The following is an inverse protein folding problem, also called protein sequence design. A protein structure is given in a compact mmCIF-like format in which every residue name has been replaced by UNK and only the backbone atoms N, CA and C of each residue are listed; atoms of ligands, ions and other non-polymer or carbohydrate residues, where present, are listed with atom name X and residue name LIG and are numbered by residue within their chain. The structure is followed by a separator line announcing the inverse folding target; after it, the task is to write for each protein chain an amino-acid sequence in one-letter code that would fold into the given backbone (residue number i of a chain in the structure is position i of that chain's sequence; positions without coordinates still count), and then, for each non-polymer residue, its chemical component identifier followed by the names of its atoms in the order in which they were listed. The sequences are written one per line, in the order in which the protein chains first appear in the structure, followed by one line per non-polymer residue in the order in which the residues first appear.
data_IF_486864309695
#
_entry.id   IF_486864309695
#
_cell.length_a   1.000
_cell.length_b   1.000
_cell.length_c   1.000
_cell.angle_alpha   90.00
_cell.angle_beta   90.00
_cell.angle_gamma   90.00
#
_symmetry.space_group_name_H-M   'P 1'
#
loop_
_entity.id
_entity.type
_entity.pdbx_description
1 polymer ?
#
# COMPACT_ATOMS: atom_id res chain seq x y z
N UNK A 1 0.94 -3.45 6.75
CA UNK A 1 -0.43 -3.62 6.66
C UNK A 1 -1.36 -2.77 7.50
N UNK A 2 -1.63 -3.25 8.16
CA UNK A 2 -2.79 -2.73 8.66
C UNK A 2 -3.08 -1.31 9.40
N UNK A 3 -1.61 -1.02 10.00
CA UNK A 3 -2.10 1.08 9.79
C UNK A 3 -2.22 1.31 8.94
N UNK A 4 -1.71 1.01 7.37
CA UNK A 4 -2.13 2.21 6.49
C UNK A 4 -3.29 1.80 6.05
N UNK A 5 -4.23 0.16 6.09
CA UNK A 5 -5.48 -0.22 6.15
C UNK A 5 -6.06 0.81 7.07
N UNK A 6 -5.85 0.82 8.17
CA UNK A 6 -6.24 1.71 9.14
C UNK A 6 -6.32 2.89 8.64
N UNK A 7 -5.56 3.84 8.06
CA UNK A 7 -5.28 4.83 7.25
C UNK A 7 -6.72 5.37 6.38
N UNK A 8 -6.77 4.54 5.66
CA UNK A 8 -7.45 4.48 4.43
C UNK A 8 -9.06 4.65 4.88
N UNK A 9 -9.67 6.05 4.79
CA UNK A 9 -10.94 6.56 5.03
C UNK A 9 -11.28 7.74 4.49
N UNK A 10 -12.65 7.68 3.83
CA UNK A 10 -13.08 8.82 3.30
C UNK A 10 -12.74 10.34 4.08
N UNK A 11 -12.01 11.43 3.31
CA UNK A 11 -12.11 12.72 3.58
C UNK A 11 -10.42 12.87 3.99
N UNK A 12 -9.53 11.69 4.15
CA UNK A 12 -7.96 11.70 4.19
C UNK A 12 -7.56 11.65 2.64
N UNK A 13 -6.60 12.68 2.57
CA UNK A 13 -5.24 12.94 1.79
C UNK A 13 -4.74 11.71 1.43
N UNK A 14 -4.23 11.17 0.33
CA UNK A 14 -2.97 10.69 0.12
C UNK A 14 -1.55 10.45 0.95
N UNK A 15 -1.18 11.63 1.30
CA UNK A 15 0.04 12.06 1.76
C UNK A 15 -0.58 11.65 3.46
N UNK A 16 -1.37 11.74 4.22
CA UNK A 16 -1.72 11.08 5.33
C UNK A 16 -1.34 9.77 5.42
N UNK A 17 -1.95 8.98 4.68
CA UNK A 17 -1.57 7.59 4.52
C UNK A 17 -0.10 7.20 3.86
N UNK A 18 0.34 8.14 3.26
CA UNK A 18 1.41 7.71 2.99
C UNK A 18 2.34 7.94 4.15
N UNK A 19 2.70 8.92 4.70
CA UNK A 19 3.38 9.47 6.07
C UNK A 19 2.89 8.45 7.48
N UNK A 20 2.04 7.16 7.16
CA UNK A 20 1.79 6.34 8.53
C UNK A 20 2.88 4.95 7.88
N UNK A 21 3.47 5.27 6.74
CA UNK A 21 4.12 3.91 6.34
C UNK A 21 5.86 4.00 6.58
N UNK A 22 6.47 3.31 6.75
CA UNK A 22 7.58 3.08 7.35
C UNK A 22 8.68 3.87 6.21
N UNK A 23 9.85 4.61 6.53
CA UNK A 23 10.71 5.11 5.96
C UNK A 23 11.54 4.41 5.03
N UNK A 24 12.18 4.53 4.39
CA UNK A 24 13.13 3.92 3.23
C UNK A 24 14.35 3.90 4.59
N UNK A 25 14.52 5.04 4.95
CA UNK A 25 15.69 5.12 6.22
C UNK A 25 15.48 3.64 7.21
N UNK A 26 14.40 3.52 7.78
CA UNK A 26 13.90 2.24 8.51
C UNK A 26 14.49 0.80 8.01
N UNK A 27 14.78 0.67 6.38
CA UNK A 27 15.00 -0.38 6.07
C UNK A 27 16.29 -0.37 5.16
N UNK A 28 17.59 1.13 5.80
CA UNK A 28 18.51 1.11 5.37
C UNK A 28 19.21 1.54 3.94
N UNK A 29 18.07 2.47 3.06
CA UNK A 29 17.77 3.08 1.97
C UNK A 29 18.25 4.04 2.15
N UNK A 30 18.66 4.71 1.29
CA UNK A 30 19.31 6.11 1.49
C UNK A 30 17.92 6.85 0.89
N UNK A 31 17.28 6.56 -0.17
CA UNK A 31 15.97 7.38 -0.52
C UNK A 31 15.01 6.53 -0.61
N UNK A 32 13.56 6.98 -0.67
CA UNK A 32 12.19 6.32 -1.02
C UNK A 32 12.41 5.69 -2.28
N UNK A 33 12.87 6.89 -3.33
CA UNK A 33 13.38 6.31 -4.84
C UNK A 33 14.04 4.58 -4.67
N UNK A 34 15.23 4.63 -3.80
CA UNK A 34 15.99 3.34 -3.80
C UNK A 34 15.52 2.22 -3.13
N UNK A 35 14.66 2.47 -2.33
CA UNK A 35 13.89 1.56 -1.11
C UNK A 35 12.49 1.42 -2.09
N UNK A 36 11.66 1.70 -2.50
CA UNK A 36 9.79 2.32 -2.63
C UNK A 36 10.24 2.50 -4.04
N UNK A 37 10.87 2.47 -5.38
CA UNK A 37 10.52 3.13 -6.45
C UNK A 37 9.25 2.37 -6.70
N UNK A 38 8.28 1.55 -5.94
CA UNK A 38 7.12 1.57 -6.42
C UNK A 38 6.36 2.76 -5.38
N UNK A 39 5.41 2.57 -5.78
CA UNK A 39 3.61 2.96 -4.82
C UNK A 39 3.92 2.54 -3.38
N UNK A 40 3.46 2.91 -2.36
CA UNK A 40 2.30 1.94 -1.49
C UNK A 40 0.97 1.54 -1.92
N UNK A 41 0.59 2.03 -2.32
CA UNK A 41 -1.10 1.66 -3.19
C UNK A 41 -1.43 2.96 -4.44
N UNK A 42 -2.34 1.92 -5.35
CA UNK A 42 -2.59 2.69 -6.42
C UNK A 42 -3.58 2.31 -6.60
N UNK A 43 -4.51 3.09 -7.78
CA UNK A 43 -6.28 2.99 -7.87
C UNK A 43 -6.15 1.70 -8.72
N UNK A 44 -7.39 1.33 -8.51
CA UNK A 44 -7.43 0.02 -9.34
C UNK A 44 -9.02 0.19 -10.13
N UNK A 45 -9.39 -0.26 -11.43
CA UNK A 45 -10.30 -0.04 -11.84
C UNK A 45 -10.16 -0.79 -13.44
N UNK A 46 -10.31 0.09 -14.73
CA UNK A 46 -9.90 -0.45 -15.80
C UNK A 46 -8.57 -0.96 -16.01
N UNK A 47 -7.38 0.19 -15.81
CA UNK A 47 -6.02 -0.67 -15.66
C UNK A 47 -5.90 -1.08 -14.24
N UNK A 48 -5.16 -1.56 -14.29
CA UNK A 48 -4.31 -2.23 -13.55
C UNK A 48 -3.83 -1.32 -12.33
N UNK A 49 -3.28 -0.34 -12.91
CA UNK A 49 -2.40 0.86 -12.43
C UNK A 49 -2.82 2.28 -12.79
N UNK A 50 -3.85 2.67 -11.59
CA UNK A 50 -4.86 3.84 -11.87
C UNK A 50 -4.35 4.93 -10.75
N UNK A 51 -4.70 6.32 -10.98
CA UNK A 51 -4.48 7.47 -9.85
C UNK A 51 -5.81 6.98 -9.19
N UNK A 52 -6.14 7.83 -7.75
CA UNK A 52 -4.49 8.45 -7.47
C UNK A 52 -3.64 7.29 -7.08
N UNK A 53 -2.34 7.72 -6.64
CA UNK A 53 -1.70 6.94 -6.61
C UNK A 53 -0.70 7.59 -4.88
N UNK A 54 -0.72 6.45 -4.05
CA UNK A 54 -0.66 6.41 -2.36
C UNK A 54 1.28 6.43 -2.69
N UNK A 55 2.38 7.15 -2.12
CA UNK A 55 3.38 6.98 -1.97
C UNK A 55 3.76 8.53 -1.63
N UNK A 56 4.83 8.65 -1.02
CA UNK A 56 6.03 9.91 -0.42
C UNK A 56 6.01 10.86 -1.36
N UNK A 57 7.02 9.92 -2.56
CA UNK A 57 7.05 10.93 -3.92
C UNK A 57 6.24 11.66 -4.57
N UNK A 58 4.85 11.21 -4.49
CA UNK A 58 4.02 11.83 -5.07
C UNK A 58 2.82 12.35 -4.06
N UNK A 59 2.10 11.59 -2.82
CA UNK A 59 0.73 12.28 -2.70
C UNK A 59 1.47 13.21 -1.46
N UNK A 60 2.81 13.81 -1.39
CA UNK A 60 3.09 14.68 0.00
C UNK A 60 3.09 16.21 -0.96
N UNK A 61 3.60 15.91 -2.71
CA UNK A 61 3.43 17.02 -3.56
C UNK A 61 1.89 17.67 -3.78
N UNK A 62 1.68 16.38 -4.11
CA UNK A 62 0.42 16.53 -4.36
C UNK A 62 -1.14 15.72 -3.81
N UNK A 63 -1.45 15.92 -2.95
CA UNK A 63 -1.99 15.29 -2.01
C UNK A 63 -3.53 15.13 -2.82
N UNK A 64 -4.09 13.77 -2.84
CA UNK A 64 -5.54 13.50 -3.54
C UNK A 64 -6.46 13.08 -2.26
N UNK A 65 -7.89 13.31 -1.92
CA UNK A 65 -8.82 13.28 -0.73
C UNK A 65 -9.51 11.99 -1.65
N UNK A 66 -9.29 10.79 -0.53
CA UNK A 66 -9.90 9.75 -0.37
C UNK A 66 -11.70 10.09 -0.49
N UNK A 67 -12.12 9.09 -1.33
CA UNK A 67 -13.49 9.11 -1.51
C UNK A 67 -14.22 8.30 -1.81
N UNK A 68 -15.40 7.95 -1.15
CA UNK A 68 -16.08 6.19 -0.94
C UNK A 68 -15.90 6.23 -2.62
N UNK A 69 -15.96 4.90 -2.84
CA UNK A 69 -16.39 4.35 -3.94
C UNK A 69 -14.73 4.26 -4.76
N UNK A 70 -13.84 4.73 -4.31
CA UNK A 70 -12.44 4.57 -4.69
C UNK A 70 -12.05 3.22 -4.47
N UNK A 71 -11.39 2.41 -5.68
CA UNK A 71 -11.09 1.28 -4.92
C UNK A 71 -9.29 1.10 -5.27
N UNK A 72 -8.35 0.69 -4.05
CA UNK A 72 -7.29 0.79 -4.28
C UNK A 72 -6.06 -0.96 -3.94
N UNK A 73 -5.41 -1.10 -4.69
CA UNK A 73 -4.60 -2.31 -4.49
C UNK A 73 -3.58 -1.61 -3.08
N UNK A 74 -3.35 -2.24 -1.79
CA UNK A 74 -2.71 -1.57 -1.09
C UNK A 74 -1.26 -2.55 -0.73
N UNK A 75 -0.13 -1.97 -1.17
CA UNK A 75 1.00 -2.45 -0.94
C UNK A 75 2.22 -2.41 -0.06
N UNK A 76 2.36 -3.92 0.55
CA UNK A 76 3.56 -3.23 1.38
C UNK A 76 5.23 -4.19 0.65
N UNK A 77 6.02 -3.69 1.75
CA UNK A 77 7.42 -3.68 0.98
C UNK A 77 8.12 -4.25 2.14
N UNK A 78 8.73 -5.55 2.55
CA UNK A 78 9.46 -5.82 3.39
C UNK A 78 11.02 -6.84 3.32
N UNK A 79 11.84 -5.32 2.83
CA UNK A 79 13.70 -6.33 2.42
C UNK A 79 13.74 -7.25 3.25
N UNK A 80 14.50 -8.08 2.78
CA UNK A 80 15.37 -9.05 3.12
C UNK A 80 16.42 -8.89 3.77
N UNK A 81 17.09 -9.24 4.58
CA UNK A 81 18.65 -9.19 4.86
C UNK A 81 19.84 -9.65 4.20
N UNK A 82 19.33 -10.52 3.12
CA UNK A 82 20.13 -11.08 2.03
C UNK A 82 20.88 -9.79 0.86
N UNK A 83 19.91 -8.66 1.20
CA UNK A 83 19.74 -7.59 -0.01
C UNK A 83 19.15 -7.59 -1.47
N UNK A 84 19.11 -8.70 -1.61
CA UNK A 84 18.03 -9.63 -3.06
C UNK A 84 16.42 -9.48 -3.01
N UNK A 85 15.96 -10.34 -1.52
CA UNK A 85 15.10 -10.48 -1.38
C UNK A 85 13.98 -9.82 -0.98
N UNK A 86 12.79 -9.77 -0.95
CA UNK A 86 11.65 -9.21 -0.16
C UNK A 86 10.48 -9.83 -0.44
N UNK A 87 9.54 -9.96 0.72
CA UNK A 87 8.20 -9.69 0.58
C UNK A 87 7.30 -8.93 0.40
N UNK A 88 6.56 -9.07 -0.52
CA UNK A 88 4.89 -7.64 -0.70
C UNK A 88 3.80 -9.12 -0.05
N UNK A 89 2.63 -8.58 0.48
CA UNK A 89 1.53 -8.20 0.55
C UNK A 89 0.33 -7.19 -0.07
N UNK A 90 -0.23 -7.59 -0.30
CA UNK A 90 -0.93 -7.21 -1.50
C UNK A 90 -2.51 -6.93 -0.89
N UNK A 91 -3.79 -6.03 -0.32
CA UNK A 91 -5.13 -6.35 -0.75
C UNK A 91 -5.39 -5.04 -0.74
N UNK A 92 -6.36 -5.68 -1.87
CA UNK A 92 -7.23 -5.34 -2.75
C UNK A 92 -9.08 -4.64 -1.85
N UNK A 93 -8.97 -3.07 -1.64
CA UNK A 93 -9.59 -2.43 -0.86
C UNK A 93 -10.64 -1.43 -1.22
N UNK A 94 -11.86 -1.13 -0.75
CA UNK A 94 -12.78 -0.55 -1.49
C UNK A 94 -13.01 0.77 -0.21
N UNK A 95 -13.11 2.13 -0.54
CA UNK A 95 -13.25 3.03 0.58
C UNK A 95 -14.51 3.77 0.40
N UNK A 96 -15.33 3.15 1.54
CA UNK A 96 -16.65 3.11 2.08
C UNK A 96 -16.56 4.47 2.71
N UNK A 97 -18.41 5.13 2.80
CA UNK A 97 -18.61 5.78 3.68
C UNK A 97 -17.62 5.83 5.08
N UNK A 98 -17.57 4.90 5.97
CA UNK A 98 -17.72 4.96 6.87
C UNK A 98 -16.01 4.47 7.42
N UNK A 99 -15.33 4.38 6.51
CA UNK A 99 -13.50 3.40 6.08
C UNK A 99 -13.39 2.71 5.27
N UNK A 100 -13.18 1.27 5.48
CA UNK A 100 -12.60 0.34 4.16
C UNK A 100 -13.65 -0.72 3.88
N UNK A 101 -13.37 -1.56 3.28
CA UNK A 101 -13.94 -2.79 3.22
C UNK A 101 -13.00 -3.39 1.83
N UNK A 102 -12.30 -4.61 2.96
CA UNK A 102 -11.20 -5.57 2.31
C UNK A 102 -11.64 -6.50 1.07
N UNK A 103 -11.31 -6.24 -0.23
CA UNK A 103 -11.96 -7.33 -1.16
C UNK A 103 -11.34 -8.71 -1.28
N UNK A 104 -9.67 -8.68 -1.00
CA UNK A 104 -8.94 -9.79 -0.87
C UNK A 104 -9.92 -10.81 -0.06
N UNK A 105 -9.44 -12.22 -0.83
CA UNK A 105 -10.32 -13.46 -0.28
C UNK A 105 -9.30 -14.29 0.69
N UNK A 106 -8.10 -14.30 -0.05
CA UNK A 106 -7.31 -14.69 0.43
C UNK A 106 -6.38 -14.18 1.39
N UNK A 107 -6.22 -15.36 2.39
CA UNK A 107 -6.00 -14.83 4.05
C UNK A 107 -4.17 -14.20 3.65
N UNK A 108 -4.15 -13.00 4.29
CA UNK A 108 -2.49 -12.81 4.37
C UNK A 108 -1.72 -12.76 5.42
N UNK A 109 -2.64 -13.20 6.56
CA UNK A 109 -1.92 -13.50 7.86
C UNK A 109 -1.02 -14.93 8.18
N UNK A 110 -1.61 -15.55 7.38
CA UNK A 110 -0.57 -16.71 6.83
C UNK A 110 0.18 -17.17 6.04
N UNK A 111 1.53 -18.14 6.45
CA UNK A 111 2.33 -18.55 5.19
C UNK A 111 2.06 -19.99 4.71
N UNK A 112 1.11 -20.22 3.27
CA UNK A 112 0.33 -21.44 3.18
C UNK A 112 1.30 -22.03 2.26
N UNK A 113 1.44 -23.72 2.79
CA UNK A 113 2.44 -24.70 2.07
C UNK A 113 1.29 -25.33 0.82
N UNK A 114 1.59 -25.12 -0.29
CA UNK A 114 0.65 -25.31 -1.09
C UNK A 114 0.81 -26.82 -1.46
N UNK A 115 2.54 -27.40 -1.68
CA UNK A 115 2.79 -28.67 -1.85
C UNK A 115 3.97 -29.37 -1.06
N UNK A 116 3.64 -29.35 0.34
CA UNK A 116 4.73 -29.98 0.92
C UNK A 116 5.61 -31.62 0.21
N UNK A 117 6.13 -31.73 0.01
CA UNK A 117 7.26 -32.67 -0.48
C UNK A 117 7.77 -33.59 0.90
#
# INVERSE_FOLDING_TARGET
MDTALDALRPGVGTDEVAAVLPKAQDFGFDSELAAFGLQFAHGLGLGLHERPIISRLNSMKDPVELQAGMVFAMETYCPASDGVSAARIEEEVVVTDYGIEVLTKFPAQDLFIANPY
#
